data_IF_547460307327
#
_entry.id   IF_547460307327
#
_cell.length_a   1.000
_cell.length_b   1.000
_cell.length_c   1.000
_cell.angle_alpha   90.00
_cell.angle_beta   90.00
_cell.angle_gamma   90.00
#
_symmetry.space_group_name_H-M   'P 1'
#
loop_
_entity.id
_entity.type
_entity.pdbx_description
1 polymer ?
#
# COMPACT_ATOMS: atom_id res chain seq x y z
N UNK A 1 17.23 -12.72 10.80
CA UNK A 1 16.21 -13.85 10.87
C UNK A 1 15.65 -13.08 9.76
N UNK A 2 15.15 -14.25 8.73
CA UNK A 2 13.92 -13.84 7.77
C UNK A 2 12.64 -14.20 7.80
N UNK A 3 11.57 -13.31 7.91
CA UNK A 3 10.23 -13.58 7.66
C UNK A 3 9.87 -12.94 6.62
N UNK A 4 8.98 -13.89 6.48
CA UNK A 4 7.57 -14.58 5.15
C UNK A 4 6.49 -13.74 5.32
N UNK A 5 6.18 -13.02 3.83
CA UNK A 5 4.49 -12.61 3.95
C UNK A 5 4.12 -12.91 2.61
N UNK A 6 2.91 -13.52 2.98
CA UNK A 6 1.86 -14.52 1.93
C UNK A 6 0.84 -13.22 2.23
N UNK A 7 -0.01 -13.37 0.15
CA UNK A 7 -0.98 -12.72 0.28
C UNK A 7 -1.69 -13.42 -0.91
N UNK A 8 -2.72 -14.38 -0.59
CA UNK A 8 -3.63 -14.65 -1.72
C UNK A 8 -5.06 -13.83 -1.76
N UNK A 9 -5.78 -14.22 -2.64
CA UNK A 9 -7.06 -13.79 -2.95
C UNK A 9 -7.97 -15.36 -2.65
N UNK A 10 -9.30 -14.87 -2.32
CA UNK A 10 -10.34 -16.58 -2.51
C UNK A 10 -9.97 -17.44 -3.51
N UNK A 11 -10.01 -16.67 -4.39
CA UNK A 11 -9.45 -17.52 -6.00
C UNK A 11 -8.33 -18.03 -6.63
N UNK A 12 -7.09 -17.36 -5.46
CA UNK A 12 -6.16 -17.54 -5.89
C UNK A 12 -5.08 -18.82 -5.23
N UNK A 13 -4.88 -19.88 -6.12
CA UNK A 13 -4.52 -20.96 -6.17
C UNK A 13 -2.47 -20.66 -6.08
N UNK A 14 -1.93 -19.54 -5.82
CA UNK A 14 -0.54 -19.06 -5.86
C UNK A 14 -0.26 -19.37 -4.32
N UNK A 15 -1.07 -19.60 -3.78
CA UNK A 15 -0.65 -20.00 -1.95
C UNK A 15 0.83 -21.08 -1.95
N UNK A 16 0.79 -21.80 -2.78
CA UNK A 16 2.08 -23.00 -2.48
C UNK A 16 2.99 -22.83 -3.30
N UNK A 17 2.61 -21.54 -4.19
CA UNK A 17 3.72 -21.25 -5.25
C UNK A 17 4.28 -20.40 -4.24
N UNK A 18 4.00 -19.36 -3.56
CA UNK A 18 4.32 -18.49 -2.99
C UNK A 18 5.48 -19.04 -1.41
N UNK A 19 4.84 -19.87 -0.94
CA UNK A 19 5.53 -20.54 0.31
C UNK A 19 6.81 -21.49 -0.20
N UNK A 20 6.37 -22.30 -1.33
CA UNK A 20 7.65 -22.82 -2.00
C UNK A 20 8.71 -21.72 -2.22
N UNK A 21 8.39 -20.47 -2.81
CA UNK A 21 10.18 -19.09 -3.00
C UNK A 21 10.44 -19.16 -2.02
N UNK A 22 9.47 -18.84 -1.07
CA UNK A 22 9.94 -18.37 0.90
C UNK A 22 10.77 -19.10 0.89
N UNK A 23 10.65 -20.36 1.33
CA UNK A 23 10.95 -22.01 1.60
C UNK A 23 12.57 -21.90 0.56
N UNK A 24 12.07 -21.49 -0.31
CA UNK A 24 13.18 -22.13 -1.12
C UNK A 24 14.75 -20.90 -0.80
N UNK A 25 14.07 -19.60 -0.83
CA UNK A 25 15.08 -18.74 -0.39
C UNK A 25 15.79 -18.63 1.44
N UNK A 26 14.97 -19.32 1.62
CA UNK A 26 15.72 -19.42 3.22
C UNK A 26 14.88 -19.50 4.81
N UNK A 27 13.14 -19.04 4.06
CA UNK A 27 12.60 -18.58 4.98
C UNK A 27 12.19 -19.66 6.01
N UNK A 28 12.42 -20.07 7.19
CA UNK A 28 11.54 -21.04 8.22
C UNK A 28 10.13 -21.22 8.34
N UNK A 29 9.21 -21.90 8.03
CA UNK A 29 8.18 -21.92 7.39
C UNK A 29 7.47 -21.31 8.74
N UNK A 30 7.60 -21.45 10.03
CA UNK A 30 7.05 -20.75 11.49
C UNK A 30 7.26 -19.70 11.45
N UNK A 31 8.19 -18.95 10.80
CA UNK A 31 8.32 -17.74 10.26
C UNK A 31 7.37 -17.19 9.15
N UNK A 32 6.56 -17.67 8.69
CA UNK A 32 5.57 -16.92 7.14
C UNK A 32 4.30 -16.77 8.02
N UNK A 33 4.26 -15.56 7.69
CA UNK A 33 2.92 -15.05 8.10
C UNK A 33 1.91 -15.07 6.67
N UNK A 34 0.61 -14.96 6.94
CA UNK A 34 -0.24 -15.37 5.60
C UNK A 34 -1.54 -14.29 5.55
N UNK A 35 -2.16 -13.66 4.81
CA UNK A 35 -3.13 -13.40 4.80
C UNK A 35 -4.44 -13.82 3.30
N UNK A 36 -5.16 -13.92 3.87
CA UNK A 36 -6.43 -14.40 2.95
C UNK A 36 -7.68 -13.45 2.21
N UNK A 37 -6.92 -12.77 1.17
CA UNK A 37 -7.85 -11.23 0.96
C UNK A 37 -9.51 -11.94 0.28
N UNK A 38 -10.57 -11.86 1.03
CA UNK A 38 -12.08 -11.51 0.44
C UNK A 38 -12.56 -10.41 0.19
N UNK A 39 -13.01 -9.71 -0.49
CA UNK A 39 -13.43 -8.76 -1.73
C UNK A 39 -13.19 -7.68 -0.92
N UNK A 40 -13.95 -6.46 -0.20
CA UNK A 40 -13.90 -5.01 -0.34
C UNK A 40 -13.11 -4.71 1.29
N UNK A 41 -13.46 -6.06 2.17
CA UNK A 41 -12.54 -5.65 3.60
C UNK A 41 -11.07 -6.33 3.47
N UNK A 42 -10.02 -5.37 3.66
CA UNK A 42 -8.76 -6.01 3.05
C UNK A 42 -7.98 -5.59 4.61
N UNK A 43 -8.60 -6.37 5.71
CA UNK A 43 -7.57 -6.57 7.03
C UNK A 43 -6.83 -7.27 6.22
N UNK A 44 -4.95 -6.76 6.96
CA UNK A 44 -4.29 -7.37 6.79
C UNK A 44 -3.42 -8.40 8.27
N UNK A 45 -4.32 -8.85 8.84
CA UNK A 45 -4.21 -9.17 10.61
C UNK A 45 -2.72 -9.92 10.08
N UNK A 46 -2.65 -10.79 9.39
CA UNK A 46 -1.12 -11.50 9.13
C UNK A 46 0.20 -10.65 8.68
N UNK A 47 -0.37 -9.56 7.91
CA UNK A 47 0.65 -8.11 8.02
C UNK A 47 1.17 -8.04 9.36
N UNK A 48 -0.22 -7.18 10.26
CA UNK A 48 0.21 -6.41 11.03
C UNK A 48 0.93 -7.52 11.98
N UNK A 49 0.79 -8.61 12.04
CA UNK A 49 1.66 -9.86 13.02
C UNK A 49 2.86 -9.77 12.79
N UNK A 50 3.30 -9.80 10.94
CA UNK A 50 4.67 -10.48 10.63
C UNK A 50 5.79 -8.90 10.86
N UNK A 51 5.09 -7.27 10.62
CA UNK A 51 5.71 -6.41 11.43
C UNK A 51 5.66 -6.00 12.62
N UNK A 52 4.79 -6.58 13.35
CA UNK A 52 4.81 -6.88 14.89
C UNK A 52 5.83 -7.54 15.28
N UNK A 53 6.27 -8.91 14.77
CA UNK A 53 6.91 -9.73 14.97
C UNK A 53 8.92 -9.63 14.62
N UNK A 54 8.86 -8.97 13.57
CA UNK A 54 10.16 -7.90 12.79
C UNK A 54 10.71 -7.20 13.95
N UNK A 55 11.75 -7.45 14.09
CA UNK A 55 12.59 -7.27 15.12
C UNK A 55 14.32 -6.47 14.48
N UNK A 56 14.68 -5.46 14.79
CA UNK A 56 15.94 -5.03 14.68
C UNK A 56 16.85 -5.85 13.69
N UNK A 57 17.56 -6.45 12.73
CA UNK A 57 18.36 -6.56 11.89
C UNK A 57 17.71 -7.50 10.62
N UNK A 58 16.27 -7.94 11.30
CA UNK A 58 15.72 -8.87 10.38
C UNK A 58 15.21 -8.19 8.96
N UNK A 59 14.41 -9.32 8.03
CA UNK A 59 14.22 -9.25 6.92
C UNK A 59 13.17 -9.84 6.56
N UNK A 60 12.54 -8.55 6.37
CA UNK A 60 10.91 -9.10 5.26
C UNK A 60 11.18 -9.88 4.05
N UNK A 61 10.62 -10.86 3.65
CA UNK A 61 10.86 -11.39 2.52
C UNK A 61 9.30 -11.85 2.07
N UNK A 62 9.29 -11.36 0.38
CA UNK A 62 7.65 -11.47 0.25
C UNK A 62 8.12 -12.31 -1.36
N UNK A 63 7.32 -12.73 -2.15
CA UNK A 63 7.12 -13.31 -3.29
C UNK A 63 7.82 -12.46 -4.36
N UNK A 64 6.30 -11.27 -4.69
CA UNK A 64 6.53 -10.53 -5.34
C UNK A 64 5.83 -8.98 -4.51
N UNK A 65 6.58 -8.18 -5.03
CA UNK A 65 6.27 -6.35 -4.61
C UNK A 65 4.61 -6.30 -4.21
N UNK A 66 3.50 -6.39 -5.66
CA UNK A 66 2.17 -6.38 -5.28
C UNK A 66 1.77 -7.29 -4.19
N UNK A 67 2.41 -8.31 -3.80
CA UNK A 67 1.74 -9.11 -2.21
C UNK A 67 1.98 -8.10 -0.78
N UNK A 68 2.49 -7.18 -0.83
CA UNK A 68 3.37 -6.33 0.16
C UNK A 68 1.89 -5.35 -0.01
N UNK A 69 2.38 -4.54 -1.10
CA UNK A 69 1.71 -3.06 -1.01
C UNK A 69 0.51 -3.06 -2.12
N UNK A 70 -0.91 -2.18 -1.38
CA UNK A 70 -1.83 -2.21 -2.24
C UNK A 70 -1.54 -1.57 -3.41
N UNK A 71 -0.92 -0.23 -2.94
CA UNK A 71 -0.53 0.80 -4.51
C UNK A 71 0.92 1.13 -4.20
N UNK A 72 1.42 1.62 -4.80
CA UNK A 72 2.94 1.98 -5.13
C UNK A 72 3.39 3.01 -3.66
N UNK A 73 2.56 3.82 -3.45
CA UNK A 73 2.37 4.64 -2.02
C UNK A 73 2.40 3.84 -0.76
N UNK A 74 1.42 2.96 -1.25
CA UNK A 74 1.55 2.17 0.19
C UNK A 74 2.59 1.09 0.68
N UNK A 75 3.33 0.58 -0.61
CA UNK A 75 4.26 -0.34 -0.62
C UNK A 75 5.90 0.38 -0.51
N UNK A 76 5.95 1.78 -0.87
CA UNK A 76 6.98 2.44 -0.09
C UNK A 76 6.74 3.02 1.17
N UNK A 77 5.93 3.59 1.72
CA UNK A 77 5.53 3.84 3.11
C UNK A 77 5.47 2.45 3.76
N UNK A 78 5.19 1.26 3.65
CA UNK A 78 5.73 0.07 4.49
C UNK A 78 7.42 -0.07 4.33
N UNK A 79 8.01 -0.26 3.02
CA UNK A 79 9.47 -0.45 3.38
C UNK A 79 10.17 1.04 4.01
N UNK A 80 9.65 2.37 3.78
CA UNK A 80 10.32 2.80 4.30
C UNK A 80 10.29 3.10 5.82
N UNK A 81 8.80 2.08 6.22
CA UNK A 81 9.11 2.31 8.22
C UNK A 81 9.73 1.09 8.54
N UNK A 82 10.01 0.11 7.66
CA UNK A 82 10.95 -0.97 8.00
C UNK A 82 12.18 -0.66 8.09
N UNK A 83 12.54 0.24 7.10
CA UNK A 83 14.16 1.00 6.91
C UNK A 83 14.07 1.91 8.28
N UNK A 84 13.45 2.43 8.50
CA UNK A 84 13.45 3.19 9.84
C UNK A 84 13.38 2.20 11.14
N UNK A 85 13.15 1.06 10.78
CA UNK A 85 13.21 0.18 12.56
C UNK A 85 14.63 -0.54 12.19
N UNK A 86 15.32 -0.33 11.21
CA UNK A 86 16.59 -0.83 10.50
C UNK A 86 15.98 -2.73 10.26
N UNK A 87 15.16 -2.90 9.46
CA UNK A 87 14.72 -4.25 9.08
C UNK A 87 14.99 -3.72 7.59
N UNK A 88 15.22 -4.89 7.16
CA UNK A 88 15.95 -5.56 5.30
C UNK A 88 14.47 -5.56 4.90
N UNK A 89 13.70 -5.56 3.61
CA UNK A 89 12.93 -6.16 2.79
C UNK A 89 13.45 -6.60 1.55
N UNK A 90 13.32 -7.68 0.82
CA UNK A 90 13.43 -8.28 0.09
C UNK A 90 12.22 -8.97 -0.65
N UNK A 91 12.09 -8.87 -2.09
CA UNK A 91 11.05 -9.26 -3.37
C UNK A 91 11.87 -10.15 -3.83
N UNK A 92 11.30 -11.68 -4.22
CA UNK A 92 11.93 -12.30 -4.77
C UNK A 92 12.26 -12.38 -6.66
N UNK A 93 10.99 -12.19 -7.04
CA UNK A 93 10.79 -11.71 -8.15
C UNK A 93 11.36 -10.85 -8.71
N UNK A 94 11.04 -9.74 -8.74
CA UNK A 94 11.80 -8.49 -8.88
C UNK A 94 13.41 -8.15 -8.48
N UNK A 95 13.57 -9.18 -7.99
CA UNK A 95 15.28 -9.39 -7.40
C UNK A 95 15.65 -8.22 -6.55
N UNK A 96 14.51 -7.57 -6.02
CA UNK A 96 15.16 -6.46 -4.95
C UNK A 96 15.31 -7.04 -3.41
N UNK A 97 16.65 -5.80 -3.00
CA UNK A 97 16.71 -6.95 -1.79
C UNK A 97 17.71 -5.84 -1.18
N UNK A 98 17.01 -4.59 -0.13
CA UNK A 98 17.55 -3.39 0.36
C UNK A 98 18.67 -3.29 1.12
N UNK A 99 19.02 -4.58 1.32
CA UNK A 99 20.45 -4.91 1.73
C UNK A 99 21.79 -4.31 0.68
N UNK A 100 21.19 -4.71 -0.77
CA UNK A 100 22.21 -4.69 -1.85
C UNK A 100 22.54 -2.74 -2.64
N UNK A 101 23.30 -2.51 -2.89
CA UNK A 101 23.20 -0.81 -3.32
C UNK A 101 22.22 -0.79 -4.71
N UNK A 102 22.19 -2.05 -5.17
CA UNK A 102 20.87 -2.41 -6.55
C UNK A 102 19.36 -1.87 -5.92
N UNK A 103 19.45 -2.53 -4.74
CA UNK A 103 18.26 -2.51 -4.28
C UNK A 103 17.44 -1.08 -3.32
N UNK A 104 18.72 -0.64 -2.92
CA UNK A 104 18.56 0.93 -2.83
C UNK A 104 17.96 1.76 -3.52
N UNK A 105 18.50 1.76 -4.90
CA UNK A 105 18.69 2.35 -5.92
C UNK A 105 17.04 2.10 -6.53
N UNK A 106 16.13 1.31 -6.50
CA UNK A 106 15.34 0.44 -7.13
C UNK A 106 14.21 1.38 -6.19
N UNK A 107 14.48 1.10 -4.65
CA UNK A 107 13.51 1.92 -4.11
C UNK A 107 13.33 3.17 -4.06
N UNK A 108 14.84 3.79 -3.65
CA UNK A 108 14.67 5.50 -4.10
C UNK A 108 13.91 5.50 -5.48
N UNK A 109 14.02 4.75 -7.11
CA UNK A 109 13.24 5.00 -7.86
C UNK A 109 11.65 4.83 -7.81
N UNK A 110 11.23 4.32 -7.35
CA UNK A 110 10.02 3.27 -6.99
C UNK A 110 9.24 4.74 -6.16
N UNK A 111 10.40 5.35 -4.79
CA UNK A 111 9.93 6.56 -4.45
C UNK A 111 9.31 7.53 -4.91
N UNK A 112 10.31 8.20 -6.05
CA UNK A 112 10.03 9.05 -6.89
C UNK A 112 8.91 9.37 -7.72
N UNK A 113 8.53 7.45 -8.57
CA UNK A 113 7.38 7.57 -9.14
C UNK A 113 5.97 7.28 -8.58
N UNK A 114 6.58 6.85 -7.01
CA UNK A 114 5.20 7.30 -6.40
C UNK A 114 4.76 8.34 -5.64
N UNK A 115 5.60 9.42 -5.68
CA UNK A 115 5.90 10.90 -5.55
C UNK A 115 5.24 11.44 -6.81
N UNK A 116 5.39 10.95 -7.96
CA UNK A 116 5.47 11.36 -9.66
C UNK A 116 3.55 11.57 -9.46
N UNK A 117 3.62 9.98 -9.37
CA UNK A 117 1.71 9.58 -9.73
C UNK A 117 0.83 10.65 -8.21
N UNK A 118 1.38 10.78 -6.92
CA UNK A 118 0.81 11.51 -6.39
C UNK A 118 0.51 13.26 -7.14
N UNK A 119 1.73 13.79 -7.62
CA UNK A 119 1.65 14.88 -8.34
C UNK A 119 0.49 15.06 -9.44
N UNK A 120 0.98 13.84 -9.84
CA UNK A 120 -0.23 14.44 -11.37
C UNK A 120 -2.30 13.84 -10.88
N UNK A 121 -2.14 13.16 -9.87
CA UNK A 121 -3.21 13.19 -8.97
C UNK A 121 -3.91 14.12 -8.75
N UNK A 122 -2.77 14.95 -8.11
CA UNK A 122 -3.01 16.82 -7.18
C UNK A 122 -3.54 17.62 -8.54
N UNK A 123 -2.81 17.47 -9.31
CA UNK A 123 -2.88 18.55 -10.57
C UNK A 123 -4.27 17.81 -11.34
N UNK A 124 -4.73 16.74 -11.29
CA UNK A 124 -6.36 15.98 -11.98
C UNK A 124 -7.29 16.83 -11.21
N UNK A 125 -7.12 16.32 -9.58
CA UNK A 125 -7.83 17.29 -8.49
C UNK A 125 -7.85 18.99 -9.07
N UNK A 126 -7.21 19.83 -8.77
CA UNK A 126 -6.73 21.31 -8.74
C UNK A 126 -7.67 20.99 -10.34
N UNK A 127 -7.03 20.84 -11.34
CA UNK A 127 -8.07 21.14 -12.90
C UNK A 127 -9.32 20.90 -12.92
N UNK A 128 -9.85 19.89 -12.20
CA UNK A 128 -11.30 19.60 -12.27
C UNK A 128 -11.96 20.63 -10.97
N UNK A 129 -11.71 20.89 -10.06
CA UNK A 129 -12.12 21.73 -8.95
C UNK A 129 -12.21 23.17 -9.85
N UNK A 130 -10.77 23.58 -10.42
CA UNK A 130 -10.93 24.71 -11.46
C UNK A 130 -11.89 24.89 -12.16
N UNK A 131 -12.49 23.78 -13.22
CA UNK A 131 -13.49 23.73 -13.65
C UNK A 131 -14.84 23.76 -12.63
N UNK A 132 -14.90 22.77 -11.99
CA UNK A 132 -16.08 22.80 -11.22
C UNK A 132 -16.61 24.49 -10.94
N UNK A 133 -15.35 25.14 -10.45
CA UNK A 133 -15.53 26.51 -10.04
C UNK A 133 -15.66 27.62 -11.03
N UNK A 134 -15.51 27.49 -11.97
CA UNK A 134 -15.72 28.43 -13.76
C UNK A 134 -17.22 27.64 -14.08
N UNK A 135 -17.49 26.54 -13.65
CA UNK A 135 -19.16 26.17 -14.25
C UNK A 135 -19.94 26.67 -12.79
N UNK A 136 -19.92 27.11 -11.91
CA UNK A 136 -20.74 27.42 -10.39
C UNK A 136 -20.19 26.88 -9.65
N UNK A 137 -19.77 25.30 -9.88
CA UNK A 137 -20.72 24.39 -8.82
C UNK A 137 -18.80 24.44 -7.99
N UNK A 138 -19.47 24.44 -6.52
CA UNK A 138 -18.48 24.26 -5.42
C UNK A 138 -17.99 23.05 -4.68
N UNK A 139 -17.37 22.76 -4.16
CA UNK A 139 -17.10 21.66 -3.32
C UNK A 139 -17.39 21.76 -2.17
N UNK A 140 -18.06 20.65 -1.27
CA UNK A 140 -17.81 20.70 0.19
C UNK A 140 -19.44 19.64 0.44
N UNK A 141 -19.64 20.06 1.65
CA UNK A 141 -20.74 19.46 2.37
C UNK A 141 -22.12 19.88 1.88
N UNK A 142 -22.90 19.38 1.25
CA UNK A 142 -24.62 20.14 0.32
C UNK A 142 -25.06 21.22 1.59
N UNK A 143 -25.51 21.93 1.58
CA UNK A 143 -26.32 22.89 2.09
C UNK A 143 -27.44 21.87 3.08
N UNK A 144 -27.34 21.93 4.27
CA UNK A 144 -28.61 21.37 4.98
C UNK A 144 -30.29 22.06 3.99
N UNK A 145 -30.53 23.68 3.71
CA UNK A 145 -31.03 24.30 3.32
C UNK A 145 -31.07 24.76 2.12
N UNK A 146 -31.56 24.42 1.06
CA UNK A 146 -31.53 24.93 0.03
C UNK A 146 -31.92 26.22 -0.08
N UNK A 147 -31.65 27.41 -1.08
CA UNK A 147 -32.51 28.61 -1.28
C UNK A 147 -33.88 28.64 -1.20
N UNK A 148 -34.33 28.38 -1.40
CA UNK A 148 -36.21 27.92 -1.87
C UNK A 148 -36.45 27.39 -0.43
N UNK A 149 -35.80 26.79 0.34
CA UNK A 149 -36.74 26.69 2.15
C UNK A 149 -35.77 27.74 2.72
N UNK A 150 -34.80 28.30 2.38
CA UNK A 150 -34.66 29.65 2.82
C UNK A 150 -35.82 30.94 2.77
N UNK A 151 -35.89 31.17 1.65
CA UNK A 151 -36.74 32.01 1.32
C UNK A 151 -38.30 31.77 2.08
N UNK A 152 -38.98 30.14 2.19
CA UNK A 152 -39.88 30.23 2.95
C UNK A 152 -39.86 30.58 4.02
N UNK A 153 -38.65 30.09 4.57
CA UNK A 153 -38.30 30.51 6.20
C UNK A 153 -38.94 31.89 6.06
N UNK A 154 -37.82 33.09 5.78
CA UNK A 154 -38.10 34.25 5.34
C UNK A 154 -39.40 34.75 5.59
N UNK A 155 -39.71 34.31 4.70
CA UNK A 155 -41.75 34.64 4.24
C UNK A 155 -42.66 34.46 5.66
N UNK A 156 -42.36 33.33 6.26
CA UNK A 156 -42.79 32.70 7.85
C UNK A 156 -42.66 33.82 8.60
#
# INVERSE_FOLDING_TARGET
MLVGYIRVSTDDQNLSLQKDALLKYGVDERNIFSDKTSGSKDKRVGLDKALEFLKDGDTLVVWKLDRLGRSLAHLISVITDLKSKNISFVSITEGMDTTTASGELFFHIFGALAQFERSLIQERVKAGLESAKQRGISGGRPRAIDDEKMIAIKKA
#
